data_IF_175598133326
#
_entry.id   IF_175598133326
#
_cell.length_a   1.000
_cell.length_b   1.000
_cell.length_c   1.000
_cell.angle_alpha   90.00
_cell.angle_beta   90.00
_cell.angle_gamma   90.00
#
_symmetry.space_group_name_H-M   'P 1'
#
loop_
_entity.id
_entity.type
_entity.pdbx_description
1 polymer ?
#
# COMPACT_ATOMS: atom_id res chain seq x y z
N UNK A 1 10.43 11.89 -1.01
CA UNK A 1 11.46 12.05 -2.43
C UNK A 1 13.16 12.21 -2.17
N UNK A 2 13.49 11.13 -2.58
CA UNK A 2 14.64 11.11 -2.84
C UNK A 2 15.47 11.76 -3.11
N UNK A 3 16.82 11.72 -2.26
CA UNK A 3 18.32 12.54 -2.20
C UNK A 3 19.59 11.71 -2.65
N UNK A 4 19.87 12.18 -3.97
CA UNK A 4 21.25 12.16 -3.93
C UNK A 4 22.45 12.45 -3.19
N UNK A 5 23.42 11.82 -2.54
CA UNK A 5 24.45 12.89 -1.98
C UNK A 5 25.67 12.31 -2.86
N UNK A 6 26.26 13.61 -3.64
CA UNK A 6 27.45 13.27 -3.92
C UNK A 6 28.51 14.20 -3.27
N UNK A 7 29.41 12.61 -3.27
CA UNK A 7 30.71 13.15 -1.91
C UNK A 7 31.68 13.07 -2.75
N UNK A 8 32.20 14.35 -2.65
CA UNK A 8 33.63 14.91 -3.36
C UNK A 8 34.47 15.50 -2.93
N UNK A 9 35.78 15.97 -3.41
CA UNK A 9 36.72 17.29 -3.05
C UNK A 9 37.18 17.66 -4.00
N UNK A 10 37.93 19.02 -3.85
CA UNK A 10 38.20 19.94 -4.78
C UNK A 10 39.38 19.44 -5.40
N UNK A 11 39.89 18.58 -4.86
CA UNK A 11 41.52 17.81 -5.50
C UNK A 11 40.99 16.51 -6.51
N UNK A 12 39.88 16.38 -6.62
CA UNK A 12 39.56 15.12 -7.50
C UNK A 12 39.31 15.70 -8.67
N UNK A 13 40.12 14.89 -9.31
CA UNK A 13 39.58 15.78 -10.77
C UNK A 13 38.27 14.97 -11.63
N UNK A 14 37.58 13.11 -11.17
CA UNK A 14 36.74 12.90 -11.52
C UNK A 14 35.16 13.90 -11.40
N UNK A 15 35.32 14.14 -10.30
CA UNK A 15 34.35 14.87 -9.56
C UNK A 15 34.18 16.25 -10.35
N UNK A 16 35.04 16.59 -10.97
CA UNK A 16 34.90 17.85 -11.66
C UNK A 16 33.69 17.55 -12.67
N UNK A 17 34.03 16.06 -13.41
CA UNK A 17 32.95 16.15 -14.38
C UNK A 17 31.43 15.39 -14.00
N UNK A 18 31.30 15.21 -12.98
CA UNK A 18 30.17 14.13 -12.45
C UNK A 18 29.32 15.39 -11.85
N UNK A 19 29.85 16.61 -10.78
CA UNK A 19 29.03 17.04 -10.37
C UNK A 19 28.07 18.24 -11.14
N UNK A 20 28.81 18.97 -12.53
CA UNK A 20 27.96 19.38 -14.04
C UNK A 20 26.51 18.36 -14.07
N UNK A 21 27.14 17.24 -14.60
CA UNK A 21 26.34 16.29 -14.94
C UNK A 21 25.53 15.95 -13.67
N UNK A 22 25.24 15.67 -12.76
CA UNK A 22 24.81 15.85 -11.68
C UNK A 22 23.63 16.74 -11.68
N UNK A 23 23.67 18.03 -11.25
CA UNK A 23 22.91 19.49 -11.40
C UNK A 23 21.98 19.24 -12.27
N UNK A 24 22.93 18.91 -13.74
CA UNK A 24 22.18 19.09 -14.86
C UNK A 24 21.07 17.93 -14.74
N UNK A 25 21.07 16.23 -14.26
CA UNK A 25 19.96 15.37 -14.23
C UNK A 25 19.31 16.17 -13.43
N UNK A 26 19.79 16.79 -12.00
CA UNK A 26 18.42 17.62 -11.26
C UNK A 26 17.52 18.44 -11.38
N UNK A 27 18.21 19.39 -12.58
CA UNK A 27 17.29 19.92 -13.23
C UNK A 27 16.23 19.27 -14.24
N UNK A 28 16.78 18.53 -14.99
CA UNK A 28 15.82 17.72 -16.02
C UNK A 28 15.14 16.55 -14.99
N UNK A 29 15.11 16.52 -13.85
CA UNK A 29 14.26 15.62 -13.22
C UNK A 29 12.95 16.40 -12.63
N UNK A 30 13.07 17.52 -12.72
CA UNK A 30 12.11 18.84 -12.32
C UNK A 30 11.94 18.22 -10.53
N UNK A 31 12.61 18.36 -9.46
CA UNK A 31 12.34 18.12 -8.25
C UNK A 31 12.56 16.74 -7.75
N UNK A 32 11.65 15.69 -8.87
CA UNK A 32 11.86 14.19 -8.71
C UNK A 32 12.77 13.64 -7.83
N UNK A 33 14.23 14.06 -7.89
CA UNK A 33 14.95 13.93 -6.70
C UNK A 33 15.89 14.94 -6.44
N UNK A 34 16.30 15.37 -5.37
CA UNK A 34 17.54 16.38 -4.84
C UNK A 34 18.65 16.30 -4.92
N UNK A 35 19.96 16.78 -5.21
CA UNK A 35 21.37 16.50 -5.49
C UNK A 35 21.21 17.02 -4.03
N UNK A 36 22.25 16.78 -2.86
CA UNK A 36 22.94 17.15 -1.76
C UNK A 36 24.23 17.16 -2.12
N UNK A 37 25.11 18.11 -1.66
CA UNK A 37 26.88 18.12 -1.92
C UNK A 37 27.51 17.80 -1.04
N UNK A 38 28.14 16.76 -0.25
CA UNK A 38 29.05 16.35 1.18
C UNK A 38 30.63 16.75 0.41
N UNK A 39 31.36 17.85 0.71
CA UNK A 39 32.82 17.95 0.46
C UNK A 39 33.51 16.63 1.57
N UNK A 40 34.15 15.84 1.25
CA UNK A 40 34.78 14.71 2.40
C UNK A 40 35.47 15.24 3.06
N UNK A 41 36.76 16.45 2.39
CA UNK A 41 37.33 17.53 3.57
C UNK A 41 36.99 17.85 4.71
N UNK A 42 35.81 18.61 4.46
CA UNK A 42 34.58 19.26 5.59
C UNK A 42 34.06 18.78 6.01
N UNK A 43 33.36 17.43 5.69
CA UNK A 43 32.54 16.28 6.49
C UNK A 43 33.26 14.92 6.63
N UNK A 44 34.14 14.62 7.02
CA UNK A 44 35.30 13.66 6.78
C UNK A 44 34.33 12.41 7.17
N UNK A 45 33.61 12.42 8.66
CA UNK A 45 33.49 11.58 9.49
C UNK A 45 31.98 11.02 8.70
N UNK A 46 30.95 12.05 8.57
CA UNK A 46 30.19 11.47 7.26
C UNK A 46 30.66 10.97 6.41
N UNK A 47 31.65 11.54 5.50
CA UNK A 47 32.21 10.30 4.71
C UNK A 47 32.59 9.03 4.71
N UNK A 48 33.28 9.32 5.96
CA UNK A 48 33.76 7.77 6.05
C UNK A 48 33.06 7.14 6.34
N UNK A 49 32.03 6.89 7.15
CA UNK A 49 30.64 6.22 7.61
C UNK A 49 29.75 5.67 6.63
N UNK A 50 29.26 6.25 5.21
CA UNK A 50 29.33 6.19 4.49
C UNK A 50 30.34 5.16 3.25
N UNK A 51 31.28 5.55 3.47
CA UNK A 51 32.01 4.48 2.51
C UNK A 51 32.30 3.57 3.39
N UNK A 52 32.65 3.71 4.60
CA UNK A 52 32.88 2.14 5.46
C UNK A 52 31.28 1.33 4.84
N UNK A 53 29.51 1.59 5.32
CA UNK A 53 28.94 1.28 4.87
C UNK A 53 28.79 0.46 3.50
N UNK A 54 29.00 1.04 2.48
CA UNK A 54 29.06 0.64 0.73
C UNK A 54 30.51 0.01 0.88
N UNK A 55 31.41 -0.36 1.68
CA UNK A 55 32.85 -0.96 1.22
C UNK A 55 33.65 0.07 0.32
N UNK A 56 33.30 1.32 -0.30
CA UNK A 56 33.80 2.06 -1.22
C UNK A 56 35.30 2.78 -0.55
N UNK A 57 36.37 3.16 -0.83
CA UNK A 57 37.62 3.34 -0.67
C UNK A 57 38.15 5.08 -1.35
N UNK A 58 37.18 5.56 -2.41
CA UNK A 58 37.30 6.22 -3.65
C UNK A 58 36.11 7.02 -3.78
N UNK A 59 36.48 8.50 -4.12
CA UNK A 59 35.57 9.74 -4.45
C UNK A 59 36.20 9.69 -6.12
N UNK A 60 34.63 10.34 -6.98
CA UNK A 60 33.63 10.64 -6.45
C UNK A 60 32.76 9.39 -6.16
N UNK A 61 31.66 9.28 -5.07
CA UNK A 61 30.89 8.18 -4.40
C UNK A 61 29.62 8.91 -4.29
N UNK A 62 28.48 8.28 -4.98
CA UNK A 62 27.21 8.86 -4.75
C UNK A 62 26.41 7.87 -3.65
N UNK A 63 25.59 8.76 -3.16
CA UNK A 63 24.78 7.71 -2.04
C UNK A 63 23.34 7.93 -2.57
N UNK A 64 22.28 7.34 -2.86
CA UNK A 64 20.87 7.38 -2.84
C UNK A 64 20.08 7.12 -1.81
N UNK A 65 19.61 8.05 -1.57
CA UNK A 65 18.83 8.15 0.19
C UNK A 65 17.32 8.17 -0.44
N UNK A 66 16.33 7.49 0.59
CA UNK A 66 14.76 7.27 0.04
C UNK A 66 14.58 7.17 1.94
N UNK A 67 13.46 7.61 2.06
CA UNK A 67 13.06 7.92 3.56
C UNK A 67 14.22 7.64 4.69
N UNK A 68 14.99 8.89 3.97
CA UNK A 68 15.95 8.58 5.15
C UNK A 68 17.00 7.57 4.89
N UNK A 69 17.11 7.02 4.63
CA UNK A 69 17.68 5.49 4.62
C UNK A 69 18.78 5.42 3.57
N UNK A 70 19.88 5.28 3.26
CA UNK A 70 20.59 4.85 2.14
C UNK A 70 20.10 3.69 1.36
N UNK A 71 19.77 3.23 0.36
CA UNK A 71 19.35 2.61 -0.48
C UNK A 71 20.14 1.80 -1.33
N UNK A 72 20.78 2.82 -1.99
CA UNK A 72 21.58 2.43 -3.44
C UNK A 72 22.61 3.25 -3.62
N UNK A 73 24.02 2.95 -4.52
CA UNK A 73 25.27 4.05 -4.33
C UNK A 73 25.96 3.24 -5.82
N UNK A 74 26.67 4.69 -6.35
CA UNK A 74 27.75 4.44 -6.81
C UNK A 74 28.90 5.17 -7.11
N UNK A 75 30.53 4.65 -7.47
CA UNK A 75 31.44 5.10 -7.79
C UNK A 75 31.65 5.63 -8.94
N UNK A 76 32.85 6.86 -8.60
CA UNK A 76 33.57 7.08 -9.61
C UNK A 76 32.62 7.87 -11.11
N UNK A 77 33.07 8.69 -12.00
CA UNK A 77 32.38 9.29 -13.29
C UNK A 77 31.91 8.76 -13.66
N UNK A 78 30.70 8.06 -13.94
CA UNK A 78 30.21 7.38 -14.73
C UNK A 78 29.61 8.45 -15.42
N UNK A 79 29.18 7.89 -17.36
CA UNK A 79 28.63 8.55 -18.03
C UNK A 79 27.04 8.38 -18.26
N UNK A 80 26.32 9.88 -18.20
CA UNK A 80 25.18 10.07 -18.59
C UNK A 80 24.23 8.91 -18.63
N UNK A 81 24.46 8.33 -19.10
CA UNK A 81 23.45 7.18 -19.41
C UNK A 81 23.09 6.38 -18.33
N UNK A 82 24.74 5.52 -17.76
CA UNK A 82 24.15 5.03 -16.85
C UNK A 82 24.05 5.72 -15.05
N UNK A 83 24.14 7.02 -14.92
CA UNK A 83 23.89 7.55 -14.10
C UNK A 83 22.02 7.59 -14.29
N UNK A 84 21.65 8.27 -15.32
CA UNK A 84 19.75 8.19 -15.53
C UNK A 84 19.54 6.36 -15.21
N UNK A 85 20.19 5.58 -16.06
CA UNK A 85 19.70 4.28 -15.13
C UNK A 85 19.71 3.52 -13.97
N UNK A 86 20.74 4.42 -13.04
CA UNK A 86 20.87 4.37 -11.78
C UNK A 86 19.40 5.39 -11.21
N UNK A 87 19.70 6.24 -11.43
CA UNK A 87 18.36 7.21 -11.23
C UNK A 87 16.68 6.32 -11.21
N UNK A 88 16.62 6.49 -12.56
CA UNK A 88 15.69 5.74 -13.31
C UNK A 88 15.02 4.63 -12.13
N UNK A 89 15.68 3.64 -11.70
CA UNK A 89 15.40 2.29 -10.84
C UNK A 89 14.53 2.80 -9.79
N UNK A 90 14.90 4.11 -9.01
CA UNK A 90 14.36 4.51 -7.67
C UNK A 90 13.71 6.32 -7.61
N UNK A 91 13.85 6.84 -8.89
CA UNK A 91 13.58 7.65 -8.85
C UNK A 91 11.96 7.49 -9.59
N UNK A 92 10.36 7.95 -9.17
CA UNK A 92 9.26 7.71 -9.94
C UNK A 92 9.64 8.37 -11.14
N UNK A 93 8.88 7.71 -12.24
CA UNK A 93 8.40 9.02 -13.62
C UNK A 93 7.77 9.91 -13.32
N UNK A 94 8.17 10.81 -14.25
CA UNK A 94 6.70 11.63 -14.00
C UNK A 94 5.31 11.79 -13.21
N UNK A 95 4.78 10.62 -14.88
CA UNK A 95 3.48 9.81 -14.52
C UNK A 95 3.55 9.65 -12.92
N UNK A 96 4.21 8.65 -12.45
CA UNK A 96 3.98 8.00 -11.22
C UNK A 96 4.47 8.87 -10.80
N UNK A 97 4.89 10.26 -10.21
CA UNK A 97 4.78 11.18 -9.42
C UNK A 97 3.73 12.41 -9.30
N UNK A 98 2.88 12.38 -10.49
CA UNK A 98 1.69 12.84 -10.56
C UNK A 98 0.63 11.83 -9.85
N UNK A 99 0.92 10.70 -10.47
CA UNK A 99 -0.16 9.95 -9.33
C UNK A 99 0.07 10.21 -7.98
N UNK A 100 1.37 10.01 -6.93
CA UNK A 100 1.25 10.20 -6.42
C UNK A 100 0.89 11.25 -5.59
N UNK A 101 0.97 11.85 -6.55
CA UNK A 101 0.50 13.35 -6.25
C UNK A 101 -0.80 13.37 -5.62
N UNK A 102 -1.54 13.29 -7.08
CA UNK A 102 -3.00 12.76 -6.99
C UNK A 102 -3.97 11.93 -5.82
N UNK A 103 -2.92 11.00 -5.75
CA UNK A 103 -3.10 9.68 -4.69
C UNK A 103 -3.51 10.16 -2.77
N UNK A 104 -2.15 10.96 -2.66
CA UNK A 104 -2.09 11.57 -1.24
C UNK A 104 -3.03 13.41 -1.55
N UNK A 105 -3.65 13.83 -2.44
CA UNK A 105 -4.95 14.48 -2.27
C UNK A 105 -6.10 13.90 -2.27
N UNK A 106 -6.27 12.71 -3.09
CA UNK A 106 -7.88 11.98 -2.87
C UNK A 106 -7.78 11.51 -1.06
N UNK A 107 -6.54 11.38 -0.67
CA UNK A 107 -6.69 10.57 0.59
C UNK A 107 -6.80 11.71 1.43
N UNK A 108 -6.45 13.05 1.56
CA UNK A 108 -6.81 14.02 2.29
C UNK A 108 -8.52 14.78 2.05
N UNK A 109 -8.70 14.35 1.08
CA UNK A 109 -10.15 14.92 0.72
C UNK A 109 -11.02 13.84 1.06
N UNK A 110 -10.63 12.35 0.91
CA UNK A 110 -11.36 11.37 1.86
C UNK A 110 -11.68 11.63 3.36
N UNK A 111 -10.80 11.80 4.09
CA UNK A 111 -10.17 12.18 5.48
C UNK A 111 -11.59 14.01 5.45
N UNK A 112 -11.52 14.28 4.98
CA UNK A 112 -12.41 15.95 5.01
C UNK A 112 -14.03 15.19 4.69
N UNK A 113 -14.11 14.41 4.39
CA UNK A 113 -14.99 13.45 3.91
C UNK A 113 -16.06 14.20 2.25
N UNK A 114 -15.28 14.42 1.57
CA UNK A 114 -15.38 15.22 -0.12
C UNK A 114 -15.03 13.95 -0.89
N UNK A 115 -15.94 12.73 -1.17
CA UNK A 115 -15.83 11.77 -1.24
C UNK A 115 -16.03 11.60 -3.30
N UNK A 116 -16.71 12.62 -3.76
CA UNK A 116 -16.68 12.73 -5.17
C UNK A 116 -15.40 13.11 -5.89
N UNK A 117 -14.79 14.56 -5.18
CA UNK A 117 -13.66 14.82 -5.74
C UNK A 117 -12.68 13.95 -4.91
N UNK A 118 -12.43 13.51 -4.27
CA UNK A 118 -11.31 12.08 -4.37
C UNK A 118 -11.78 11.55 -5.05
N UNK A 119 -12.75 10.73 -5.50
CA UNK A 119 -12.93 9.75 -6.56
C UNK A 119 -12.60 10.28 -8.01
N UNK A 120 -12.09 12.00 -7.73
CA UNK A 120 -11.97 11.96 -9.82
C UNK A 120 -10.00 12.07 -9.14
N UNK A 121 -9.47 12.68 -8.28
CA UNK A 121 -8.12 12.25 -7.86
C UNK A 121 -7.99 10.99 -8.11
N UNK A 122 -8.80 10.01 -7.79
CA UNK A 122 -8.04 9.01 -8.17
C UNK A 122 -8.10 8.26 -9.55
N UNK A 123 -8.82 8.59 -9.81
CA UNK A 123 -9.08 8.54 -11.41
C UNK A 123 -8.28 9.16 -12.42
N UNK A 124 -7.75 10.29 -12.17
CA UNK A 124 -6.65 11.10 -12.86
C UNK A 124 -5.16 10.40 -12.22
N UNK A 125 -5.20 9.62 -10.94
CA UNK A 125 -3.76 9.59 -10.68
C UNK A 125 -4.01 7.74 -11.56
N UNK A 126 -4.71 7.03 -11.42
CA UNK A 126 -4.95 6.25 -12.48
C UNK A 126 -4.68 6.66 -13.84
N UNK A 127 -5.16 7.25 -14.44
CA UNK A 127 -5.01 7.53 -15.93
C UNK A 127 -3.27 7.90 -16.16
N UNK A 128 -2.90 9.39 -15.41
CA UNK A 128 -1.41 9.23 -15.17
C UNK A 128 -0.29 7.66 -15.30
N UNK A 129 -1.04 7.37 -14.40
CA UNK A 129 -0.01 5.74 -13.85
C UNK A 129 -1.04 4.57 -13.94
N UNK A 130 -1.57 3.66 -15.47
CA UNK A 130 -2.51 2.87 -15.19
C UNK A 130 -1.59 1.39 -14.73
N UNK A 131 -0.77 1.38 -14.05
CA UNK A 131 0.25 0.28 -13.22
C UNK A 131 -0.31 0.72 -11.63
N UNK A 132 -0.88 1.92 -11.32
CA UNK A 132 -0.84 1.58 -10.03
C UNK A 132 -2.45 1.25 -9.33
N UNK A 133 -1.92 -0.09 -9.12
CA UNK A 133 -2.63 -1.07 -8.45
C UNK A 133 -3.48 -0.56 -6.80
N UNK A 134 -2.36 0.20 -6.46
CA UNK A 134 -2.68 0.57 -5.31
C UNK A 134 -4.01 1.42 -5.52
N UNK A 135 -3.78 3.17 -6.31
CA UNK A 135 -4.63 3.97 -6.29
C UNK A 135 -6.03 3.33 -7.21
N UNK A 136 -5.94 2.27 -7.90
CA UNK A 136 -7.55 1.68 -7.72
C UNK A 136 -7.91 0.79 -6.85
N UNK A 137 -7.06 0.53 -5.66
CA UNK A 137 -7.78 -0.23 -4.83
C UNK A 137 -8.14 1.00 -3.87
N UNK A 138 -8.10 2.17 -3.91
CA UNK A 138 -8.49 2.92 -3.19
C UNK A 138 -9.85 3.55 -3.69
N UNK A 139 -9.59 4.05 -5.03
CA UNK A 139 -10.86 4.17 -6.21
C UNK A 139 -12.06 3.29 -5.70
N UNK A 140 -11.62 2.08 -5.72
CA UNK A 140 -12.82 0.98 -5.14
C UNK A 140 -13.44 0.81 -4.45
N UNK A 141 -12.68 1.70 -2.86
CA UNK A 141 -13.16 1.49 -2.12
C UNK A 141 -13.93 2.76 -1.90
N UNK A 142 -13.50 3.76 -2.26
CA UNK A 142 -14.22 4.93 -2.06
C UNK A 142 -15.84 4.72 -3.49
N UNK A 143 -15.66 4.52 -4.29
CA UNK A 143 -16.60 4.42 -4.91
C UNK A 143 -17.68 2.93 -4.18
N UNK A 144 -17.46 1.91 -3.72
CA UNK A 144 -17.88 0.80 -2.79
C UNK A 144 -18.80 1.65 -1.90
N UNK A 145 -18.15 2.41 -1.48
CA UNK A 145 -18.26 3.04 -0.24
C UNK A 145 -19.50 3.98 -0.06
N UNK A 146 -19.31 4.91 -1.16
CA UNK A 146 -20.17 5.76 -1.91
C UNK A 146 -21.60 5.32 -2.62
N UNK A 147 -21.56 3.83 -2.51
CA UNK A 147 -22.86 3.32 -3.18
C UNK A 147 -22.64 3.34 -4.43
N UNK A 148 -21.61 3.50 -5.10
CA UNK A 148 -21.54 3.31 -6.69
C UNK A 148 -21.05 2.59 -7.90
N UNK A 149 -21.48 1.31 -7.28
CA UNK A 149 -21.40 -0.47 -7.39
C UNK A 149 -21.18 -0.54 -9.45
N UNK A 150 -21.87 0.34 -9.85
CA UNK A 150 -21.45 0.40 -11.30
C UNK A 150 -20.28 0.79 -12.18
N UNK A 151 -19.98 1.84 -11.14
CA UNK A 151 -18.76 2.51 -11.49
C UNK A 151 -17.26 1.73 -11.14
N UNK A 152 -17.50 0.81 -9.78
CA UNK A 152 -16.29 -0.20 -9.01
C UNK A 152 -16.36 -0.97 -9.68
N UNK A 153 -17.58 -1.61 -10.35
CA UNK A 153 -17.30 -2.72 -11.57
C UNK A 153 -16.45 -2.43 -12.96
N UNK A 154 -16.33 -1.04 -13.31
CA UNK A 154 -15.94 -0.52 -14.36
C UNK A 154 -14.33 -0.48 -14.13
N UNK A 155 -14.21 0.12 -12.73
CA UNK A 155 -12.71 -0.07 -12.53
C UNK A 155 -11.98 -1.14 -11.91
N UNK A 156 -12.84 -2.08 -11.46
CA UNK A 156 -12.26 -3.27 -11.15
C UNK A 156 -11.83 -4.52 -12.54
N UNK A 157 -12.89 -4.06 -13.57
CA UNK A 157 -12.25 -4.97 -14.78
C UNK A 157 -11.15 -5.07 -15.06
N UNK A 158 -10.02 -4.14 -15.38
CA UNK A 158 -8.92 -4.45 -16.19
C UNK A 158 -8.33 -4.82 -14.56
N UNK A 159 -8.59 -5.63 -13.60
CA UNK A 159 -7.57 -6.15 -13.23
C UNK A 159 -8.54 -7.10 -11.93
N UNK A 160 -9.58 -7.39 -12.67
CA UNK A 160 -9.95 -9.15 -12.38
C UNK A 160 -8.62 -10.03 -11.86
N UNK A 161 -8.21 -10.09 -13.36
CA UNK A 161 -7.01 -10.88 -13.51
C UNK A 161 -6.44 -11.26 -12.54
N UNK A 162 -5.59 -9.81 -11.98
CA UNK A 162 -4.56 -9.96 -10.90
C UNK A 162 -5.10 -9.99 -9.50
N UNK A 163 -6.02 -10.54 -9.45
CA UNK A 163 -6.34 -10.41 -7.71
C UNK A 163 -5.84 -11.26 -7.16
N UNK A 164 -4.90 -12.34 -7.30
CA UNK A 164 -4.14 -13.59 -7.19
C UNK A 164 -3.07 -12.70 -6.10
N UNK A 165 -2.12 -11.66 -6.81
CA UNK A 165 -1.08 -10.95 -6.87
C UNK A 165 -1.30 -9.88 -5.81
N UNK A 166 -2.70 -9.29 -5.19
CA UNK A 166 -2.81 -8.52 -4.57
C UNK A 166 -3.84 -8.86 -3.35
N UNK A 167 -4.06 -9.50 -2.47
CA UNK A 167 -5.05 -9.34 -1.33
C UNK A 167 -6.08 -8.16 -1.05
N UNK A 168 -5.73 -6.80 -1.03
CA UNK A 168 -6.32 -5.91 -1.65
C UNK A 168 -7.80 -5.46 -2.39
N UNK A 169 -6.55 -6.08 -3.69
CA UNK A 169 -7.83 -6.01 -5.16
C UNK A 169 -8.81 -7.16 -4.64
N UNK A 170 -8.16 -8.22 -4.32
CA UNK A 170 -9.18 -9.93 -4.25
C UNK A 170 -10.24 -9.16 -2.96
N UNK A 171 -9.87 -8.62 -2.06
CA UNK A 171 -11.23 -8.14 -1.06
C UNK A 171 -12.23 -6.98 -1.15
N UNK A 172 -11.47 -5.89 -2.14
CA UNK A 172 -12.32 -5.36 -3.22
C UNK A 172 -13.11 -5.96 -4.05
N UNK A 173 -12.70 -6.81 -4.52
CA UNK A 173 -13.55 -7.62 -5.32
C UNK A 173 -14.56 -8.84 -4.35
N UNK A 174 -14.78 -8.99 -2.81
CA UNK A 174 -15.51 -9.76 -2.70
C UNK A 174 -16.44 -8.71 -2.02
N UNK A 175 -16.35 -7.37 -1.57
CA UNK A 175 -16.83 -6.16 -1.25
C UNK A 175 -17.95 -6.11 -2.78
N UNK A 176 -17.36 -5.93 -3.83
CA UNK A 176 -17.92 -5.69 -5.17
C UNK A 176 -18.94 -6.44 -5.10
N UNK A 177 -18.40 -7.86 -5.51
CA UNK A 177 -19.55 -8.94 -5.26
C UNK A 177 -21.44 -8.66 -4.53
N UNK A 178 -20.69 -8.08 -2.96
CA UNK A 178 -21.86 -8.25 -2.10
C UNK A 178 -22.53 -7.64 -2.49
N UNK A 179 -21.97 -6.13 -3.14
CA UNK A 179 -22.97 -4.98 -3.60
C UNK A 179 -23.92 -5.43 -4.47
N UNK A 180 -23.18 -5.82 -5.74
CA UNK A 180 -23.86 -6.67 -6.63
C UNK A 180 -25.25 -7.64 -6.30
N UNK A 181 -24.99 -8.30 -5.44
CA UNK A 181 -25.83 -9.37 -4.83
C UNK A 181 -26.89 -9.18 -4.09
N UNK A 182 -26.87 -7.84 -3.14
CA UNK A 182 -27.36 -7.11 -2.53
C UNK A 182 -28.76 -6.85 -2.60
N UNK A 183 -29.38 -6.17 -4.38
CA UNK A 183 -30.18 -6.00 -4.35
C UNK A 183 -30.84 -6.88 -4.72
N UNK A 184 -30.53 -8.04 -5.52
CA UNK A 184 -31.50 -9.70 -5.98
C UNK A 184 -31.26 -10.72 -4.83
N UNK A 185 -31.12 -10.54 -3.56
CA UNK A 185 -31.46 -11.71 -2.42
C UNK A 185 -32.72 -11.56 -1.70
N UNK A 186 -32.71 -12.12 -0.96
CA UNK A 186 -34.02 -12.15 -0.10
C UNK A 186 -33.65 -11.43 1.08
N UNK A 187 -34.60 -10.29 1.06
CA UNK A 187 -34.46 -9.18 2.06
C UNK A 187 -34.39 -9.39 3.54
N UNK A 188 -34.54 -8.28 4.39
CA UNK A 188 -34.16 -9.21 5.86
C UNK A 188 -35.17 -10.10 6.54
N UNK A 189 -36.20 -9.29 6.87
CA UNK A 189 -37.31 -10.12 7.30
C UNK A 189 -37.64 -11.38 6.93
N UNK A 190 -37.25 -11.75 5.19
CA UNK A 190 -37.20 -13.40 4.24
C UNK A 190 -35.87 -13.94 5.04
N UNK A 191 -34.85 -13.65 5.61
CA UNK A 191 -33.50 -14.05 5.96
C UNK A 191 -34.15 -14.44 7.42
N UNK A 192 -34.70 -13.82 8.14
CA UNK A 192 -34.99 -13.95 9.44
C UNK A 192 -35.91 -14.95 10.06
N UNK A 193 -36.76 -14.96 8.94
CA UNK A 193 -37.73 -16.58 8.90
C UNK A 193 -37.19 -17.39 8.42
N UNK A 194 -36.38 -17.68 7.45
CA UNK A 194 -35.68 -18.23 7.10
C UNK A 194 -34.53 -19.27 7.84
N UNK A 195 -33.97 -18.09 9.04
CA UNK A 195 -33.04 -18.63 9.58
C UNK A 195 -33.93 -18.92 11.43
N UNK A 196 -34.90 -18.71 11.72
CA UNK A 196 -35.60 -19.11 12.99
C UNK A 196 -36.29 -20.47 12.51
N UNK A 197 -36.87 -20.81 10.89
CA UNK A 197 -37.09 -22.08 10.66
C UNK A 197 -35.79 -23.17 10.52
N UNK A 198 -34.90 -22.52 10.06
CA UNK A 198 -33.47 -23.34 10.23
C UNK A 198 -32.50 -22.59 10.60
N UNK A 199 -31.99 -22.91 12.42
CA UNK A 199 -30.18 -22.26 12.18
C UNK A 199 -29.37 -22.95 11.57
N UNK A 200 -29.19 -23.93 10.50
CA UNK A 200 -28.19 -24.16 10.10
C UNK A 200 -28.82 -24.13 8.07
N UNK A 201 -29.55 -23.18 7.79
CA UNK A 201 -29.52 -22.91 6.32
C UNK A 201 -28.48 -21.79 6.32
N UNK A 202 -26.97 -22.34 6.08
CA UNK A 202 -26.12 -21.25 5.67
C UNK A 202 -25.76 -20.46 4.31
N UNK A 203 -26.90 -20.39 3.67
CA UNK A 203 -27.05 -19.53 1.93
C UNK A 203 -27.89 -18.97 3.08
N UNK A 204 -28.86 -18.57 3.58
CA UNK A 204 -29.57 -17.45 4.14
C UNK A 204 -28.70 -16.67 5.27
N UNK A 205 -28.16 -17.70 6.02
CA UNK A 205 -26.69 -17.59 6.62
C UNK A 205 -26.09 -16.14 5.75
N UNK A 206 -24.84 -16.65 4.77
CA UNK A 206 -24.43 -15.67 4.33
C UNK A 206 -24.86 -14.86 2.81
N UNK A 207 -26.10 -14.83 2.43
CA UNK A 207 -26.67 -13.38 2.04
C UNK A 207 -27.01 -12.96 3.31
N UNK A 208 -27.35 -12.81 4.64
CA UNK A 208 -27.46 -11.75 5.44
C UNK A 208 -25.78 -11.64 5.66
N UNK A 209 -24.85 -12.45 5.87
CA UNK A 209 -23.30 -11.81 5.66
C UNK A 209 -22.97 -10.71 4.37
N UNK A 210 -23.55 -11.02 3.45
CA UNK A 210 -23.36 -10.57 2.11
C UNK A 210 -24.09 -9.01 2.23
N UNK A 211 -24.89 -9.20 2.67
CA UNK A 211 -26.22 -7.62 3.07
C UNK A 211 -24.98 -6.88 4.18
N UNK A 212 -24.51 -7.38 4.80
CA UNK A 212 -24.14 -6.53 6.06
C UNK A 212 -23.06 -5.75 5.11
N UNK A 213 -22.04 -6.87 4.92
CA UNK A 213 -20.70 -6.30 4.01
C UNK A 213 -21.25 -5.21 3.20
N UNK A 214 -21.94 -5.40 2.20
CA UNK A 214 -22.27 -4.18 1.16
C UNK A 214 -22.95 -2.84 2.12
N UNK A 215 -23.70 -3.35 2.89
CA UNK A 215 -23.89 -1.82 3.68
C UNK A 215 -23.43 -1.20 4.53
N UNK A 216 -21.34 -1.83 4.37
CA UNK A 216 -20.24 -1.51 5.62
C UNK A 216 -20.79 -2.00 7.09
N UNK A 217 -21.17 -2.71 7.11
CA UNK A 217 -21.43 -3.38 8.50
C UNK A 217 -20.56 -4.92 9.19
N UNK A 218 -18.89 -4.28 8.62
CA UNK A 218 -18.65 -5.33 8.25
C UNK A 218 -18.05 -6.45 10.24
N UNK A 219 -18.07 -5.58 10.60
CA UNK A 219 -18.58 -6.86 12.39
C UNK A 219 -19.59 -7.81 12.19
N UNK A 220 -20.47 -7.10 11.80
CA UNK A 220 -22.10 -8.08 11.45
C UNK A 220 -21.86 -8.75 10.92
N UNK A 221 -21.47 -8.83 9.64
CA UNK A 221 -21.06 -9.52 8.31
C UNK A 221 -19.47 -10.65 9.00
N UNK A 222 -18.97 -10.15 9.44
CA UNK A 222 -17.94 -11.29 9.82
C UNK A 222 -18.70 -12.33 11.29
N UNK A 223 -19.63 -11.60 12.42
CA UNK A 223 -20.19 -12.93 13.13
C UNK A 223 -21.16 -13.88 12.40
N UNK A 224 -22.09 -12.98 11.64
CA UNK A 224 -22.69 -14.34 10.34
C UNK A 224 -21.71 -15.37 9.62
N UNK A 225 -20.84 -14.99 9.13
CA UNK A 225 -19.80 -15.80 8.88
C UNK A 225 -19.13 -16.77 9.43
N UNK A 226 -18.66 -16.70 10.75
CA UNK A 226 -18.59 -17.11 12.13
C UNK A 226 -19.48 -18.33 12.30
N UNK A 227 -20.74 -17.85 12.18
CA UNK A 227 -21.42 -18.93 12.68
C UNK A 227 -21.36 -19.97 11.33
N UNK A 228 -21.36 -19.74 10.30
CA UNK A 228 -21.09 -21.12 9.31
C UNK A 228 -19.71 -21.91 9.95
N UNK A 229 -18.40 -20.96 9.98
CA UNK A 229 -17.42 -21.63 9.48
C UNK A 229 -17.60 -22.59 10.95
N UNK A 230 -18.17 -22.08 12.05
CA UNK A 230 -17.98 -22.90 13.45
C UNK A 230 -18.85 -24.01 13.34
N UNK A 231 -19.59 -24.83 12.47
CA UNK A 231 -20.64 -26.00 11.69
C UNK A 231 -20.25 -26.40 10.54
N UNK A 232 -19.59 -25.67 9.83
CA UNK A 232 -18.67 -26.17 7.93
C UNK A 232 -17.95 -25.06 7.43
N UNK A 233 -16.57 -25.27 8.10
CA UNK A 233 -15.41 -25.11 7.61
C UNK A 233 -15.49 -24.71 5.80
N UNK A 234 -15.81 -25.47 5.56
CA UNK A 234 -15.58 -26.04 4.00
C UNK A 234 -16.90 -25.70 2.90
N UNK A 235 -17.83 -25.02 3.68
CA UNK A 235 -19.24 -24.87 3.02
C UNK A 235 -18.83 -23.67 1.99
N UNK A 236 -19.35 -24.22 0.59
CA UNK A 236 -18.75 -23.81 -0.35
C UNK A 236 -17.23 -23.55 -0.92
N UNK A 237 -16.93 -24.37 -1.10
CA UNK A 237 -15.38 -24.29 -1.38
C UNK A 237 -14.71 -23.29 -0.26
N UNK A 238 -15.06 -23.08 0.58
CA UNK A 238 -14.85 -22.08 1.70
C UNK A 238 -14.82 -20.64 1.60
N UNK A 239 -16.11 -20.29 1.05
CA UNK A 239 -16.72 -19.01 0.49
C UNK A 239 -16.42 -18.10 1.62
N UNK A 240 -17.32 -18.95 3.03
CA UNK A 240 -17.43 -17.74 4.24
C UNK A 240 -15.85 -17.07 5.01
N UNK A 241 -14.94 -18.64 4.69
CA UNK A 241 -13.35 -18.34 4.93
C UNK A 241 -12.97 -16.80 4.33
N UNK A 242 -13.00 -17.39 2.74
CA UNK A 242 -12.46 -16.11 2.15
C UNK A 242 -13.19 -14.45 2.25
N UNK A 243 -14.32 -14.52 2.45
CA UNK A 243 -14.97 -13.34 2.79
C UNK A 243 -14.61 -12.84 3.91
N UNK A 244 -14.96 -14.01 5.35
CA UNK A 244 -14.15 -13.18 6.21
C UNK A 244 -12.80 -12.49 5.99
N UNK A 245 -11.64 -12.72 5.63
CA UNK A 245 -10.74 -12.60 5.53
C UNK A 245 -10.40 -11.36 4.38
N UNK A 246 -11.46 -10.90 3.56
CA UNK A 246 -11.60 -10.16 2.45
C UNK A 246 -11.74 -9.01 3.84
N UNK A 247 -12.93 -9.37 4.51
CA UNK A 247 -13.27 -8.08 5.51
C UNK A 247 -12.22 -7.41 6.60
N UNK A 248 -11.71 -7.96 6.63
CA UNK A 248 -10.52 -8.46 7.45
C UNK A 248 -9.54 -7.33 6.84
N UNK A 249 -9.04 -7.78 5.62
CA UNK A 249 -8.30 -7.12 4.87
C UNK A 249 -9.21 -5.47 4.74
N UNK A 250 -10.33 -5.19 4.54
CA UNK A 250 -10.58 -3.82 4.01
C UNK A 250 -10.60 -3.07 5.26
N UNK A 251 -10.41 -3.65 6.49
CA UNK A 251 -10.56 -3.04 7.98
C UNK A 251 -9.24 -3.13 8.61
N UNK A 252 -8.45 -3.39 7.86
CA UNK A 252 -7.04 -2.86 8.25
C UNK A 252 -6.48 -1.81 6.85
N UNK A 253 -5.91 -0.64 8.41
CA UNK A 253 -5.76 0.25 7.78
C UNK A 253 -4.11 -0.22 6.86
N UNK A 254 -3.76 0.56 5.50
CA UNK A 254 -3.17 0.83 4.65
C UNK A 254 -1.61 1.33 5.93
N UNK A 255 -0.62 0.87 6.14
CA UNK A 255 0.56 1.29 7.07
C UNK A 255 1.04 2.33 6.26
N UNK A 256 0.64 3.67 6.99
CA UNK A 256 1.29 4.54 6.81
C UNK A 256 2.77 4.70 6.37
N UNK A 257 3.85 5.39 5.88
CA UNK A 257 4.85 5.65 6.15
C UNK A 257 5.21 6.24 6.87
N UNK A 258 4.87 6.90 7.97
CA UNK A 258 4.71 7.29 9.25
C UNK A 258 5.19 6.10 10.45
N UNK A 259 4.49 5.15 9.80
CA UNK A 259 4.41 3.81 10.82
C UNK A 259 5.99 3.55 11.30
N UNK A 260 6.42 3.71 9.96
CA UNK A 260 8.39 3.18 9.80
C UNK A 260 8.95 4.48 11.05
N UNK A 261 8.78 4.80 12.13
CA UNK A 261 9.97 5.45 13.03
C UNK A 261 11.17 5.08 13.06
N UNK A 262 12.49 5.52 12.40
CA UNK A 262 13.74 4.75 12.31
C UNK A 262 14.24 4.80 13.58
N UNK A 263 13.84 5.52 14.41
CA UNK A 263 14.84 5.75 15.40
C UNK A 263 14.82 4.79 16.53
N UNK A 264 14.59 3.47 16.32
CA UNK A 264 14.29 2.02 17.04
C UNK A 264 15.50 0.99 16.73
N UNK A 265 16.99 1.74 16.65
CA UNK A 265 18.60 1.02 15.97
C UNK A 265 19.28 1.73 16.90
N UNK A 266 19.34 1.23 18.35
CA UNK A 266 20.37 2.30 19.08
C UNK A 266 20.54 0.86 20.00
N UNK A 267 21.15 -0.81 20.45
CA UNK A 267 21.90 -0.90 20.81
C UNK A 267 21.14 -1.98 21.76
N UNK A 268 21.39 -3.29 21.58
CA UNK A 268 21.39 -4.34 22.34
C UNK A 268 20.58 -5.78 22.45
N UNK A 269 21.07 -6.70 21.60
CA UNK A 269 20.71 -8.02 21.89
C UNK A 269 19.39 -8.49 22.68
N UNK A 270 18.12 -8.75 22.35
CA UNK A 270 17.11 -9.37 23.19
C UNK A 270 16.85 -10.52 21.76
N UNK A 271 16.41 -11.73 21.74
CA UNK A 271 15.51 -12.25 20.59
C UNK A 271 14.13 -12.78 21.20
N UNK A 272 13.53 -11.80 21.42
CA UNK A 272 11.85 -12.59 21.59
C UNK A 272 11.05 -12.09 20.26
N UNK A 273 10.49 -12.63 19.52
CA UNK A 273 9.32 -12.63 18.60
C UNK A 273 8.58 -11.76 19.29
N UNK A 274 7.71 -10.83 19.06
CA UNK A 274 7.29 -9.78 19.13
C UNK A 274 7.54 -9.03 18.19
N UNK A 275 7.16 -8.86 16.57
CA UNK A 275 7.03 -7.70 15.76
C UNK A 275 5.72 -6.68 16.11
N UNK A 276 6.58 -5.59 17.04
CA UNK A 276 5.24 -4.50 16.77
C UNK A 276 5.00 -4.05 15.96
N UNK A 277 4.25 -4.72 15.07
CA UNK A 277 3.65 -3.83 14.09
C UNK A 277 2.75 -3.04 13.81
N UNK A 278 2.63 -2.11 13.32
CA UNK A 278 1.84 -0.64 13.45
C UNK A 278 0.80 -0.93 14.40
N UNK A 279 0.17 -0.14 15.46
CA UNK A 279 -1.10 0.09 15.90
C UNK A 279 -2.16 -0.66 16.07
N UNK A 280 -2.39 -1.99 16.31
CA UNK A 280 -3.19 -2.80 16.01
C UNK A 280 -4.60 -2.76 16.22
N UNK A 281 -5.73 -2.45 15.71
CA UNK A 281 -6.69 -2.34 16.00
C UNK A 281 -7.29 -3.73 16.50
N UNK A 282 -7.84 -2.79 17.81
CA UNK A 282 -8.51 -4.22 18.89
C UNK A 282 -9.40 -5.11 18.53
N UNK A 283 -10.12 -4.06 17.46
CA UNK A 283 -11.63 -4.90 17.28
C UNK A 283 -10.91 -5.93 16.19
N UNK A 284 -10.44 -5.46 15.14
CA UNK A 284 -9.92 -5.94 13.89
C UNK A 284 -8.67 -7.22 14.89
N UNK A 285 -8.24 -7.08 15.60
CA UNK A 285 -7.41 -8.02 16.55
C UNK A 285 -8.42 -9.02 16.96
N UNK A 286 -9.11 -9.10 17.34
CA UNK A 286 -10.35 -9.72 18.28
C UNK A 286 -11.00 -10.56 17.27
N UNK A 287 -11.40 -10.09 16.01
CA UNK A 287 -12.07 -10.84 14.70
C UNK A 287 -10.41 -11.86 13.93
N UNK A 288 -9.66 -11.49 14.43
CA UNK A 288 -8.46 -12.61 13.69
C UNK A 288 -8.33 -14.02 14.82
N UNK A 289 -8.19 -13.23 16.27
CA UNK A 289 -8.12 -14.23 16.93
C UNK A 289 -9.75 -15.43 16.92
N UNK A 290 -10.79 -15.12 16.46
CA UNK A 290 -11.69 -15.49 16.94
C UNK A 290 -11.88 -16.51 15.69
N UNK A 291 -11.36 -15.94 14.32
CA UNK A 291 -11.07 -16.70 13.34
C UNK A 291 -10.32 -18.17 13.69
N UNK A 292 -9.01 -17.98 13.99
CA UNK A 292 -8.38 -18.66 14.24
C UNK A 292 -8.61 -19.52 15.34
N UNK A 293 -9.30 -19.20 16.24
CA UNK A 293 -9.95 -20.70 17.33
C UNK A 293 -10.81 -21.27 16.57
N UNK A 294 -11.59 -21.35 15.54
CA UNK A 294 -12.76 -21.61 14.68
C UNK A 294 -11.97 -22.56 13.66
N UNK A 295 -11.21 -21.88 13.14
CA UNK A 295 -10.70 -22.49 11.51
C UNK A 295 -9.36 -23.83 12.51
N UNK A 296 -8.53 -23.49 13.20
CA UNK A 296 -7.62 -24.29 13.83
C UNK A 296 -8.31 -24.96 15.09
#
# INVERSE_FOLDING_TARGET
RPVLLDIWAPWCGPCKALGPLLEKLETAYEGRFALAKLNSDDQPEIAAQLSQMFGVRSIPFCVLFKDGQPIDGFVGALPESQVRAFLDKHVPSAAESVAEQDVAEAESLIAEGDIDTAIDKLQDAIAADAGNDGARCDLLRALLGAGRTTEARAAYEPVASRIAQDARLAACGHWLAACEQSPVGRWEPQLHAALAADKRDFEARFERAQRRFASQAFTEAMDELLEILMRDKNWRDGIARKTYVAILELMTRPATAADSDPTKHAGTLELSHQSKSAAADPVVDGYRRRLSMVVF
#
